data_IF_816349160608
#
_entry.id   IF_816349160608
#
_cell.length_a   1.000
_cell.length_b   1.000
_cell.length_c   1.000
_cell.angle_alpha   90.00
_cell.angle_beta   90.00
_cell.angle_gamma   90.00
#
_symmetry.space_group_name_H-M   'P 1'
#
loop_
_entity.id
_entity.type
_entity.pdbx_description
1 polymer ?
#
# COMPACT_ATOMS: atom_id res chain seq x y z
N UNK A 1 26.27 2.02 -15.77
CA UNK A 1 25.96 3.49 -14.81
C UNK A 1 24.89 4.24 -14.87
N UNK A 2 24.36 4.73 -15.32
CA UNK A 2 23.03 5.61 -15.61
C UNK A 2 22.10 5.09 -15.33
N UNK A 3 21.59 3.56 -15.97
CA UNK A 3 20.08 2.82 -15.41
C UNK A 3 20.34 2.34 -14.01
N UNK A 4 21.06 1.69 -13.79
CA UNK A 4 21.15 1.54 -11.72
C UNK A 4 20.81 2.50 -10.69
N UNK A 5 21.64 3.55 -11.11
CA UNK A 5 20.80 4.65 -10.79
C UNK A 5 19.66 5.01 -11.00
N UNK A 6 19.06 5.21 -12.13
CA UNK A 6 17.80 5.35 -12.19
C UNK A 6 16.91 4.59 -11.20
N UNK A 7 17.09 2.99 -11.39
CA UNK A 7 16.44 2.14 -10.93
C UNK A 7 16.84 1.98 -8.98
N UNK A 8 17.65 2.71 -8.55
CA UNK A 8 18.11 3.06 -6.98
C UNK A 8 17.49 4.31 -6.60
N UNK A 9 17.00 5.11 -7.73
CA UNK A 9 16.47 6.20 -7.26
C UNK A 9 15.01 5.98 -7.62
N UNK A 10 14.36 5.69 -8.20
CA UNK A 10 12.93 5.23 -8.15
C UNK A 10 12.68 4.12 -7.43
N UNK A 11 13.45 3.32 -6.68
CA UNK A 11 13.38 2.58 -5.57
C UNK A 11 13.07 3.44 -4.34
N UNK A 12 14.31 4.18 -3.93
CA UNK A 12 14.30 4.82 -3.09
C UNK A 12 12.87 6.10 -2.99
N UNK A 13 12.51 6.68 -3.75
CA UNK A 13 11.67 7.73 -4.43
C UNK A 13 9.81 7.08 -3.54
N UNK A 14 10.25 5.90 -4.01
CA UNK A 14 8.85 4.73 -4.22
C UNK A 14 8.81 4.60 -2.13
N UNK A 15 9.71 3.91 -1.93
CA UNK A 15 9.61 3.40 -0.48
C UNK A 15 9.50 4.51 0.82
N UNK A 16 10.15 5.75 -0.04
CA UNK A 16 9.78 6.87 1.00
C UNK A 16 8.91 7.81 0.81
N UNK A 17 8.50 7.16 -0.81
CA UNK A 17 6.73 7.86 -0.74
C UNK A 17 6.12 6.95 0.61
N UNK A 18 5.93 6.22 0.22
CA UNK A 18 5.08 4.55 1.16
C UNK A 18 5.29 4.73 2.53
N UNK A 19 6.42 5.18 3.21
CA UNK A 19 6.52 5.40 4.60
C UNK A 19 5.64 6.37 4.47
N UNK A 20 6.07 7.41 4.24
CA UNK A 20 5.51 8.56 4.89
C UNK A 20 3.80 8.93 4.61
N UNK A 21 3.05 7.97 3.55
CA UNK A 21 1.99 7.83 3.56
C UNK A 21 1.20 7.05 4.83
N UNK A 22 2.30 5.80 4.75
CA UNK A 22 2.10 5.33 6.03
C UNK A 22 1.97 5.08 7.22
N UNK A 23 3.43 6.36 7.73
CA UNK A 23 3.39 6.36 8.95
C UNK A 23 2.63 7.48 9.40
N UNK A 24 1.92 8.37 8.37
CA UNK A 24 0.73 9.45 8.71
C UNK A 24 -0.49 9.17 8.64
N UNK A 25 -0.67 7.95 7.86
CA UNK A 25 -2.12 7.59 7.72
C UNK A 25 -2.76 7.20 9.04
N UNK A 26 -4.11 7.93 8.79
CA UNK A 26 -4.95 7.74 9.91
C UNK A 26 -6.45 7.12 9.70
N UNK A 27 -7.16 6.34 10.72
CA UNK A 27 -8.56 6.09 10.07
C UNK A 27 -9.33 6.97 9.08
N UNK A 28 -9.85 6.94 8.28
CA UNK A 28 -10.46 7.39 7.28
C UNK A 28 -11.65 6.95 7.10
N UNK A 29 -12.58 8.14 6.93
CA UNK A 29 -14.24 7.56 6.80
C UNK A 29 -14.00 8.12 4.99
N UNK A 30 -15.48 7.18 4.72
CA UNK A 30 -15.78 7.34 3.18
C UNK A 30 -15.91 8.31 2.67
N UNK A 31 -15.85 9.98 3.34
CA UNK A 31 -16.27 11.03 2.84
C UNK A 31 -14.03 11.10 2.72
N UNK A 32 -13.11 10.74 3.23
CA UNK A 32 -12.06 11.13 2.80
C UNK A 32 -11.36 10.52 2.01
N UNK A 33 -11.76 9.28 1.32
CA UNK A 33 -11.48 8.59 0.03
C UNK A 33 -11.42 8.76 -1.28
N UNK A 34 -12.12 9.68 -1.21
CA UNK A 34 -11.56 10.36 -2.88
C UNK A 34 -10.94 11.39 -3.10
N UNK A 35 -10.37 12.14 -2.03
CA UNK A 35 -9.43 12.93 -1.16
C UNK A 35 -7.84 12.36 -1.78
N UNK A 36 -7.55 11.08 -0.72
CA UNK A 36 -6.37 10.19 -0.59
C UNK A 36 -6.52 10.00 -2.25
N UNK A 37 -7.82 8.82 -2.44
CA UNK A 37 -7.28 7.96 -3.53
C UNK A 37 -6.68 8.96 -4.68
N UNK A 38 -7.39 9.93 -5.26
CA UNK A 38 -6.84 11.36 -6.41
C UNK A 38 -5.87 11.66 -5.53
N UNK A 39 -4.84 12.05 -4.34
CA UNK A 39 -3.71 12.27 -4.34
C UNK A 39 -2.87 11.40 -4.50
N UNK A 40 -3.00 10.39 -4.39
CA UNK A 40 -1.80 9.10 -4.90
C UNK A 40 -1.81 8.77 -5.79
N UNK A 41 -3.45 8.71 -6.63
CA UNK A 41 -3.26 8.72 -8.13
C UNK A 41 -2.23 9.89 -8.73
N UNK A 42 -2.42 11.23 -8.62
CA UNK A 42 -1.78 12.21 -9.06
C UNK A 42 0.01 12.26 -8.68
N UNK A 43 -0.15 11.88 -7.40
CA UNK A 43 1.62 11.58 -6.81
C UNK A 43 2.00 10.58 -7.92
N UNK A 44 1.57 9.39 -7.63
CA UNK A 44 1.93 7.99 -8.36
C UNK A 44 2.21 8.18 -10.00
N UNK A 45 0.74 9.24 -10.68
CA UNK A 45 1.56 9.53 -12.21
C UNK A 45 2.56 10.32 -12.03
N UNK A 46 2.94 11.68 -11.40
CA UNK A 46 3.92 12.22 -11.03
C UNK A 46 5.52 11.53 -11.23
N UNK A 47 5.69 10.78 -10.22
CA UNK A 47 6.26 9.47 -10.05
C UNK A 47 7.52 8.86 -11.52
N UNK A 48 5.89 8.54 -11.76
CA UNK A 48 5.98 7.59 -13.42
C UNK A 48 6.70 8.16 -14.14
N UNK A 49 5.94 9.51 -14.48
CA UNK A 49 6.40 10.53 -15.46
C UNK A 49 8.07 10.92 -14.84
N UNK A 50 8.02 11.39 -14.22
CA UNK A 50 9.54 11.56 -13.40
C UNK A 50 10.68 10.53 -14.28
N UNK A 51 10.58 9.35 -13.65
CA UNK A 51 11.44 8.35 -13.83
C UNK A 51 11.12 7.94 -15.42
N UNK A 52 10.03 7.49 -16.06
CA UNK A 52 9.76 7.09 -17.56
C UNK A 52 10.04 8.06 -18.19
N UNK A 53 9.60 9.59 -18.27
CA UNK A 53 9.40 9.85 -19.16
C UNK A 53 10.65 10.76 -19.41
N UNK A 54 11.42 11.67 -18.63
CA UNK A 54 12.53 12.35 -17.89
C UNK A 54 14.02 11.57 -17.78
N UNK A 55 13.89 10.33 -17.07
CA UNK A 55 14.83 9.23 -16.94
C UNK A 55 15.54 8.50 -17.83
N UNK A 56 14.64 7.68 -17.93
CA UNK A 56 14.73 6.16 -19.08
C UNK A 56 13.25 5.48 -19.33
N UNK A 57 12.70 5.50 -20.34
CA UNK A 57 11.62 4.75 -20.41
C UNK A 57 11.73 3.16 -20.54
N UNK A 58 12.45 2.25 -20.06
CA UNK A 58 12.08 1.33 -19.53
C UNK A 58 12.39 1.39 -17.91
N UNK A 59 12.24 2.48 -17.39
CA UNK A 59 11.61 3.04 -16.02
C UNK A 59 10.32 2.23 -15.51
N UNK A 60 9.71 2.01 -16.87
CA UNK A 60 8.70 1.59 -16.43
C UNK A 60 8.26 -0.55 -16.09
N UNK A 61 9.63 -0.77 -16.07
CA UNK A 61 9.30 -2.16 -15.50
C UNK A 61 9.93 -2.25 -13.95
N UNK A 62 10.33 -1.03 -13.48
CA UNK A 62 10.47 -1.11 -12.08
C UNK A 62 9.24 -1.18 -11.18
N UNK A 63 8.36 -1.39 -11.49
CA UNK A 63 6.88 -1.39 -10.92
C UNK A 63 6.33 -0.08 -10.18
N UNK A 64 5.52 -0.37 -9.67
CA UNK A 64 4.68 1.49 -8.44
C UNK A 64 3.59 0.53 -8.08
N UNK A 65 4.05 0.30 -6.66
CA UNK A 65 3.15 -0.52 -5.83
C UNK A 65 1.60 0.29 -5.23
N UNK A 66 2.03 1.74 -6.03
CA UNK A 66 1.03 2.71 -5.20
C UNK A 66 -0.55 2.07 -6.41
N UNK A 67 -0.14 1.54 -7.65
CA UNK A 67 -1.61 0.70 -8.26
C UNK A 67 -2.47 0.28 -7.13
N UNK A 68 -1.76 -0.90 -6.56
CA UNK A 68 -2.28 -1.55 -5.51
C UNK A 68 -3.15 -1.16 -3.96
N UNK A 69 -2.30 0.26 -4.03
CA UNK A 69 -3.54 1.01 -2.92
C UNK A 69 -4.45 1.52 -3.28
N UNK A 70 -4.15 2.22 -4.81
CA UNK A 70 -5.61 2.76 -5.44
C UNK A 70 -7.09 1.77 -5.25
N UNK A 71 -5.97 0.36 -5.61
CA UNK A 71 -7.43 -0.59 -6.34
C UNK A 71 -8.15 -1.13 -5.48
N UNK A 72 -6.94 -1.15 -3.91
CA UNK A 72 -7.94 -1.40 -2.37
C UNK A 72 -8.62 -0.49 -2.43
N UNK A 73 -8.10 0.57 -2.44
CA UNK A 73 -8.69 1.53 -1.70
C UNK A 73 -10.37 2.25 -2.52
N UNK A 74 -10.00 2.08 -3.69
CA UNK A 74 -11.05 2.38 -4.60
C UNK A 74 -12.34 1.28 -4.56
N UNK A 75 -11.77 -0.33 -4.42
CA UNK A 75 -12.54 -1.02 -4.29
C UNK A 75 -14.12 -1.10 -3.64
N UNK A 76 -15.21 -1.06 -4.68
CA UNK A 76 -16.90 -0.83 -4.64
C UNK A 76 -17.16 -1.92 -3.35
N UNK A 77 -16.98 -2.99 -3.37
CA UNK A 77 -17.63 -4.16 -2.69
C UNK A 77 -16.34 -5.07 -1.92
N UNK A 78 -17.19 -6.00 -0.92
CA UNK A 78 -16.25 -6.78 -0.49
C UNK A 78 -15.10 -7.86 -1.49
N UNK A 79 -16.15 -8.28 -2.16
CA UNK A 79 -15.16 -9.34 -2.99
C UNK A 79 -14.09 -8.31 -4.23
N UNK A 80 -14.16 -7.34 -4.10
CA UNK A 80 -13.31 -6.62 -5.15
C UNK A 80 -11.92 -6.47 -3.95
N UNK A 81 -12.44 -5.82 -2.69
CA UNK A 81 -11.52 -5.92 -1.70
C UNK A 81 -10.87 -6.61 -1.55
N UNK A 82 -11.23 -7.96 -1.22
CA UNK A 82 -10.50 -9.42 -1.30
C UNK A 82 -9.46 -9.63 -2.41
N UNK A 83 -10.12 -9.69 -3.65
CA UNK A 83 -9.55 -10.07 -4.89
C UNK A 83 -8.17 -8.84 -5.03
N UNK A 84 -8.35 -7.69 -4.89
CA UNK A 84 -7.63 -6.37 -4.62
C UNK A 84 -6.56 -6.41 -3.73
N UNK A 85 -6.94 -7.12 -2.86
CA UNK A 85 -5.76 -7.16 -1.89
C UNK A 85 -5.26 -8.95 -2.14
N UNK A 86 -5.72 -9.64 -1.86
CA UNK A 86 -4.67 -11.40 -2.55
C UNK A 86 -3.85 -10.76 -3.67
N UNK A 87 -4.52 -9.78 -4.64
CA UNK A 87 -3.56 -9.68 -5.74
C UNK A 87 -2.27 -8.68 -5.22
N UNK A 88 -2.34 -8.01 -4.60
CA UNK A 88 -1.59 -7.19 -3.90
C UNK A 88 -0.72 -8.09 -3.14
N UNK A 89 -0.86 -8.89 -2.28
CA UNK A 89 0.19 -9.91 -1.31
C UNK A 89 0.78 -10.70 -2.30
N UNK A 90 0.38 -11.54 -3.72
CA UNK A 90 0.69 -12.17 -4.30
C UNK A 90 1.96 -11.10 -4.87
N UNK A 91 2.08 -9.90 -5.46
CA UNK A 91 2.67 -9.16 -5.85
C UNK A 91 3.71 -8.79 -4.75
N UNK A 92 3.85 -8.85 -3.59
CA UNK A 92 4.36 -8.08 -2.68
C UNK A 92 4.48 -9.08 -1.44
N UNK A 93 5.26 -9.83 -1.66
CA UNK A 93 5.58 -11.02 -0.41
C UNK A 93 6.47 -10.09 0.66
N UNK A 94 7.00 -9.16 0.51
CA UNK A 94 7.78 -8.07 1.51
C UNK A 94 6.45 -7.46 2.40
N UNK A 95 5.35 -7.26 2.10
CA UNK A 95 4.11 -6.51 2.69
C UNK A 95 4.07 -7.03 4.16
N UNK A 96 3.77 -6.06 5.47
CA UNK A 96 3.67 -7.23 6.36
C UNK A 96 2.45 -6.64 6.90
N UNK A 97 1.99 -7.32 7.72
CA UNK A 97 0.41 -7.52 8.29
C UNK A 97 0.22 -6.00 9.13
N UNK A 98 1.32 -5.00 9.37
CA UNK A 98 1.00 -3.78 10.16
C UNK A 98 0.67 -2.91 8.93
N UNK A 99 1.08 -3.14 7.45
CA UNK A 99 1.17 -1.91 6.27
C UNK A 99 -0.47 -2.32 5.86
N UNK A 100 -0.95 -3.60 5.71
CA UNK A 100 -2.17 -3.80 5.09
C UNK A 100 -3.10 -3.93 5.95
N UNK A 101 -3.10 -3.74 7.10
CA UNK A 101 -3.75 -3.01 8.54
C UNK A 101 -4.38 -1.69 8.59
N UNK A 102 -2.92 -1.12 8.16
CA UNK A 102 -3.22 0.68 7.72
C UNK A 102 -3.93 0.74 6.50
N UNK A 103 -3.81 0.10 5.77
CA UNK A 103 -4.52 0.09 4.35
C UNK A 103 -5.96 0.20 4.43
N UNK A 104 -6.30 -0.81 5.63
CA UNK A 104 -7.73 -1.70 5.50
C UNK A 104 -8.63 -0.31 6.49
N UNK A 105 -7.63 0.16 7.38
CA UNK A 105 -7.59 1.21 8.46
C UNK A 105 -8.23 2.71 7.43
N UNK A 106 -7.82 2.84 6.40
CA UNK A 106 -7.56 3.72 5.38
C UNK A 106 -8.99 3.66 4.28
N UNK A 107 -9.24 2.35 4.24
CA UNK A 107 -10.62 2.13 3.33
C UNK A 107 -11.82 2.59 4.02
N UNK A 108 -11.94 1.86 5.57
CA UNK A 108 -12.49 2.59 6.47
C UNK A 108 -13.80 1.42 6.42
N UNK A 109 -14.80 1.04 5.28
CA UNK A 109 -15.37 0.54 5.12
C UNK A 109 -15.22 -1.26 5.53
N UNK A 110 -14.17 -1.59 6.09
CA UNK A 110 -13.99 -3.34 5.79
C UNK A 110 -14.88 -3.79 7.27
N UNK A 111 -16.00 -4.49 7.26
CA UNK A 111 -16.26 -5.03 8.48
C UNK A 111 -15.32 -6.15 9.41
N UNK A 112 -15.58 -6.47 10.43
CA UNK A 112 -14.49 -7.25 11.11
C UNK A 112 -14.47 -8.61 10.93
N UNK A 113 -15.12 -9.33 10.79
CA UNK A 113 -15.76 -10.45 9.70
C UNK A 113 -14.81 -10.66 9.05
N UNK A 114 -14.99 -9.66 7.49
CA UNK A 114 -14.20 -9.78 6.57
C UNK A 114 -12.89 -9.19 6.85
N UNK A 115 -12.71 -8.81 7.65
CA UNK A 115 -11.05 -7.99 7.93
C UNK A 115 -10.08 -8.95 8.35
N UNK A 116 -11.34 -10.22 8.89
CA UNK A 116 -10.27 -11.24 9.93
C UNK A 116 -10.04 -12.05 8.69
N UNK A 117 -11.67 -12.56 7.70
CA UNK A 117 -10.89 -13.54 6.17
C UNK A 117 -9.73 -12.89 5.45
N UNK A 118 -9.22 -11.09 5.51
CA UNK A 118 -8.14 -10.67 4.88
C UNK A 118 -7.14 -11.18 5.69
N UNK A 119 -7.12 -10.78 7.01
CA UNK A 119 -6.03 -11.29 7.61
C UNK A 119 -5.60 -13.11 7.58
N UNK A 120 -6.72 -13.79 7.78
CA UNK A 120 -6.60 -14.94 8.13
C UNK A 120 -6.10 -15.67 6.43
N UNK A 121 -5.61 -14.91 5.67
CA UNK A 121 -5.40 -15.21 4.17
C UNK A 121 -3.83 -14.65 4.12
N UNK A 122 -3.40 -13.57 4.87
CA UNK A 122 -2.10 -13.28 4.82
C UNK A 122 -1.41 -14.27 5.87
N UNK A 123 -1.82 -14.44 6.40
CA UNK A 123 -1.37 -15.40 7.87
C UNK A 123 -0.89 -16.67 7.01
N UNK A 124 -1.49 -17.21 6.51
CA UNK A 124 -1.46 -18.68 5.56
C UNK A 124 -0.70 -18.24 4.17
N UNK A 125 -0.01 -16.96 3.82
CA UNK A 125 0.58 -17.00 2.51
C UNK A 125 2.11 -17.67 2.45
N UNK A 126 2.28 -18.29 1.59
CA UNK A 126 3.75 -18.12 1.41
C UNK A 126 4.66 -17.10 0.74
N UNK A 127 5.21 -16.02 1.19
CA UNK A 127 6.27 -15.37 0.87
C UNK A 127 6.74 -15.79 -0.33
N UNK A 128 6.72 -15.35 -1.48
CA UNK A 128 8.05 -15.47 -2.34
C UNK A 128 9.32 -15.24 -2.28
N UNK A 129 10.12 -16.02 -1.78
CA UNK A 129 11.73 -15.72 -1.75
C UNK A 129 12.46 -15.19 -2.77
N UNK A 130 12.16 -15.13 -3.49
CA UNK A 130 12.55 -15.27 -5.06
C UNK A 130 12.20 -13.65 -5.83
N UNK A 131 11.17 -13.38 -5.06
CA UNK A 131 10.96 -11.34 -5.42
C UNK A 131 12.14 -10.28 -5.61
N UNK A 132 12.48 -9.90 -6.25
CA UNK A 132 13.53 -9.30 -6.96
C UNK A 132 13.43 -7.70 -6.39
N UNK A 133 12.10 -7.10 -5.77
CA UNK A 133 12.24 -6.23 -5.28
C UNK A 133 11.08 -5.80 -4.15
N UNK A 134 12.07 -5.29 -3.43
CA UNK A 134 11.35 -5.16 -1.74
C UNK A 134 10.98 -3.61 -1.53
N UNK A 135 10.01 -3.12 -1.59
CA UNK A 135 9.17 -2.11 -1.14
C UNK A 135 9.33 -1.18 0.30
N UNK A 136 8.95 -2.55 0.73
CA UNK A 136 8.03 -2.64 2.46
C UNK A 136 9.27 -3.26 3.31
N UNK A 137 10.10 -3.71 3.11
CA UNK A 137 11.01 -4.41 3.84
C UNK A 137 11.65 -3.48 4.84
N UNK A 138 12.12 -2.11 4.35
CA UNK A 138 12.48 -1.25 4.93
C UNK A 138 11.43 -0.07 5.97
N UNK A 139 10.48 -0.35 5.52
CA UNK A 139 9.27 0.49 5.96
C UNK A 139 8.80 0.05 7.67
N UNK A 140 8.87 0.63 8.58
CA UNK A 140 8.16 0.69 9.97
C UNK A 140 7.36 1.37 10.04
N UNK A 141 5.90 0.53 10.58
CA UNK A 141 4.60 0.87 10.97
C UNK A 141 4.11 1.16 12.15
N UNK A 142 4.58 2.18 13.06
CA UNK A 142 3.95 1.48 15.10
C UNK A 142 2.22 2.10 14.80
N UNK A 143 1.77 0.75 14.99
CA UNK A 143 0.44 0.76 15.68
C UNK A 143 -0.05 1.62 16.52
N UNK A 144 0.77 1.56 17.24
CA UNK A 144 0.45 2.43 18.34
C UNK A 144 -0.45 3.89 18.18
N UNK A 145 -0.60 4.67 17.22
CA UNK A 145 -1.27 5.51 16.56
C UNK A 145 -2.58 5.03 16.38
N UNK A 146 -2.99 3.74 16.22
CA UNK A 146 -4.36 3.45 15.69
C UNK A 146 -4.73 2.99 16.98
N UNK A 147 -4.37 2.29 17.60
CA UNK A 147 -4.94 2.02 19.17
C UNK A 147 -5.41 2.86 20.08
N UNK A 148 -5.03 3.96 20.05
CA UNK A 148 -4.96 5.20 20.87
C UNK A 148 -7.39 5.88 20.33
N UNK A 149 -7.94 5.07 19.66
CA UNK A 149 -8.92 5.50 20.01
C UNK A 149 -10.11 4.20 20.32
N UNK A 150 -9.37 2.62 20.99
CA UNK A 150 -10.29 2.18 21.78
C UNK A 150 -11.03 2.91 23.31
N UNK A 151 -11.42 4.12 22.97
CA UNK A 151 -12.04 4.57 24.40
C UNK A 151 -13.10 3.19 24.46
N UNK A 152 -13.12 3.15 26.08
CA UNK A 152 -13.89 1.75 26.51
C UNK A 152 -15.74 2.64 26.70
N UNK A 153 -15.95 3.08 26.30
CA UNK A 153 -17.05 3.94 26.59
C UNK A 153 -18.21 3.53 25.16
N UNK A 154 -17.95 2.29 24.02
CA UNK A 154 -18.72 1.59 23.58
C UNK A 154 -19.08 0.02 23.66
N UNK A 155 -19.75 -0.31 24.65
CA UNK A 155 -20.25 -1.33 25.46
C UNK A 155 -21.86 -0.80 25.13
#
# INVERSE_FOLDING_TARGET
>A
MKYRLVTSAHHRVVVEYIRAFLTSARKSTSADLPHITSKIKKDGEKVKDTFQRCLNPDAAALGNPLIFFLDLLQATNIEAIKMTTFFFLENHSDLRKEHLSVILDLKGTVKRKERKVILDYFNGRKRDEDQQVHFFEEIEVNRLRFASHLCSCCV
#
